data_IF_123992984437
#
_entry.id   IF_123992984437
#
_cell.length_a   1.000
_cell.length_b   1.000
_cell.length_c   1.000
_cell.angle_alpha   90.00
_cell.angle_beta   90.00
_cell.angle_gamma   90.00
#
_symmetry.space_group_name_H-M   'P 1'
#
loop_
_entity.id
_entity.type
_entity.pdbx_description
1 polymer ?
#
# COMPACT_ATOMS: atom_id res chain seq x y z
N UNK A 1 4.20 1.21 7.96
CA UNK A 1 2.79 2.35 7.93
C UNK A 1 2.18 2.73 7.02
N UNK A 2 0.92 2.14 6.55
CA UNK A 2 0.41 2.35 5.76
C UNK A 2 -1.28 2.86 6.09
N UNK A 3 -0.73 4.19 6.10
CA UNK A 3 -1.43 5.14 5.81
C UNK A 3 -2.45 5.51 5.20
N UNK A 4 -3.99 5.01 5.43
CA UNK A 4 -4.76 4.85 4.80
C UNK A 4 -5.78 5.93 5.26
N UNK A 5 -5.30 7.44 4.68
CA UNK A 5 -6.35 7.98 4.79
C UNK A 5 -7.58 8.20 4.20
N UNK A 6 -8.58 7.71 5.01
CA UNK A 6 -9.86 8.18 4.74
C UNK A 6 -10.51 9.18 5.38
N UNK A 7 -10.47 10.41 4.10
CA UNK A 7 -11.25 11.46 4.91
C UNK A 7 -12.05 11.85 5.44
N UNK A 8 -13.02 12.66 6.05
CA UNK A 8 -13.98 13.21 6.70
C UNK A 8 -15.29 11.99 6.50
N UNK A 9 -15.42 11.41 7.57
CA UNK A 9 -16.71 10.43 7.95
C UNK A 9 -18.22 10.63 7.62
N UNK A 10 -18.28 11.93 7.40
CA UNK A 10 -19.44 12.85 7.27
C UNK A 10 -19.75 13.61 6.46
N UNK A 11 -20.22 13.45 5.70
CA UNK A 11 -20.40 14.93 4.25
C UNK A 11 -21.81 15.24 4.69
N UNK A 12 -21.73 16.59 4.72
CA UNK A 12 -22.86 17.70 4.43
C UNK A 12 -23.74 17.40 2.95
N UNK A 13 -24.86 17.56 3.18
CA UNK A 13 -25.53 17.04 2.40
C UNK A 13 -26.32 18.87 1.87
N UNK A 14 -26.14 19.09 0.80
CA UNK A 14 -26.84 20.49 0.00
C UNK A 14 -27.45 20.54 -1.11
N UNK A 15 -28.62 20.85 -1.20
CA UNK A 15 -29.76 20.76 -2.44
C UNK A 15 -29.76 18.99 -2.95
N UNK A 16 -29.57 17.87 -1.91
CA UNK A 16 -29.56 16.64 -2.61
C UNK A 16 -28.21 16.07 -3.11
N UNK A 17 -27.60 17.04 -2.86
CA UNK A 17 -25.79 16.57 -3.32
C UNK A 17 -24.76 16.60 -2.47
N UNK A 18 -24.48 15.63 -1.95
CA UNK A 18 -23.11 15.19 -0.55
C UNK A 18 -21.69 15.43 -1.78
N UNK A 19 -21.04 16.45 -1.31
CA UNK A 19 -19.64 16.61 -2.05
C UNK A 19 -18.26 16.48 -0.91
N UNK A 20 -17.52 15.55 -1.21
CA UNK A 20 -16.53 15.43 -0.78
C UNK A 20 -15.42 16.10 -1.04
N UNK A 21 -14.48 15.88 -0.54
CA UNK A 21 -12.59 17.24 -1.13
C UNK A 21 -12.02 16.43 -0.25
N UNK A 22 -10.66 15.89 -0.34
CA UNK A 22 -9.45 15.24 0.34
C UNK A 22 -9.40 14.04 0.74
N UNK A 23 -10.53 12.89 -0.14
CA UNK A 23 -10.52 11.49 -0.17
C UNK A 23 -9.51 11.18 -0.83
N UNK A 24 -8.46 10.47 0.23
CA UNK A 24 -7.03 9.56 -0.34
C UNK A 24 -7.44 8.13 0.24
N UNK A 25 -6.78 7.38 -1.26
CA UNK A 25 -6.71 5.78 -1.39
C UNK A 25 -5.27 5.79 -2.12
N UNK A 26 -4.13 5.19 -1.10
CA UNK A 26 -2.42 5.06 -1.09
C UNK A 26 -2.65 3.89 -1.87
N UNK A 27 -3.44 2.75 -1.57
CA UNK A 27 -3.25 1.39 -1.39
C UNK A 27 -3.61 1.07 -3.35
N UNK A 28 -2.46 0.75 -4.01
CA UNK A 28 -2.71 -0.17 -5.09
C UNK A 28 -3.73 -0.93 -5.77
N UNK A 29 -4.30 -1.08 -6.59
CA UNK A 29 -5.58 -1.92 -6.71
C UNK A 29 -6.33 -1.65 -7.67
N UNK A 30 -7.83 -2.28 -8.13
CA UNK A 30 -8.20 -2.46 -9.16
C UNK A 30 -9.75 -2.40 -8.72
N UNK A 31 -10.72 -2.02 -9.39
CA UNK A 31 -12.49 -2.28 -9.36
C UNK A 31 -12.96 -1.35 -7.20
N UNK A 32 -12.27 -0.64 -7.03
CA UNK A 32 -12.20 0.16 -5.81
C UNK A 32 -13.69 1.05 -6.19
N UNK A 33 -14.55 1.33 -4.98
CA UNK A 33 -15.83 2.11 -5.33
C UNK A 33 -16.11 2.61 -3.69
N UNK A 34 -16.42 3.97 -3.87
CA UNK A 34 -16.99 4.89 -2.82
C UNK A 34 -18.26 4.22 -2.35
N UNK A 35 -18.31 3.89 -1.07
CA UNK A 35 -20.20 3.63 -0.63
C UNK A 35 -20.43 4.86 0.31
N UNK A 36 -21.21 5.62 -0.26
CA UNK A 36 -22.19 6.55 0.80
C UNK A 36 -23.27 6.31 1.45
N UNK A 37 -22.98 6.20 2.59
CA UNK A 37 -24.30 5.65 3.15
C UNK A 37 -24.95 6.83 4.06
N UNK A 38 -26.14 7.33 3.69
CA UNK A 38 -26.63 8.47 4.55
C UNK A 38 -27.69 7.97 5.79
N UNK A 39 -27.63 8.40 7.21
CA UNK A 39 -28.30 8.29 8.19
C UNK A 39 -29.83 7.93 7.96
N UNK A 40 -30.56 8.39 6.71
CA UNK A 40 -31.84 8.08 6.34
C UNK A 40 -31.54 6.36 5.81
N UNK A 41 -30.65 5.69 5.93
CA UNK A 41 -30.57 4.43 5.13
C UNK A 41 -30.60 4.12 3.67
N UNK A 42 -30.08 5.46 2.87
CA UNK A 42 -29.51 5.30 1.58
C UNK A 42 -28.30 4.92 1.18
N UNK A 43 -28.06 3.71 0.59
CA UNK A 43 -26.69 3.69 -0.04
C UNK A 43 -26.19 3.39 -1.26
N UNK A 44 -25.46 4.55 -1.90
CA UNK A 44 -25.07 4.78 -3.21
C UNK A 44 -23.49 4.06 -3.35
N UNK A 45 -23.12 3.68 -4.32
CA UNK A 45 -22.00 3.15 -4.72
C UNK A 45 -21.31 3.90 -5.79
N UNK A 46 -20.17 4.80 -6.02
CA UNK A 46 -19.47 5.05 -6.98
C UNK A 46 -19.64 4.19 -8.36
N UNK A 47 -19.37 4.85 -9.47
CA UNK A 47 -18.12 4.02 -10.46
C UNK A 47 -17.00 3.55 -9.97
N UNK A 48 -16.89 2.27 -10.32
CA UNK A 48 -14.97 1.41 -10.04
C UNK A 48 -14.29 2.54 -10.44
N UNK A 49 -12.96 2.13 -9.90
CA UNK A 49 -11.85 3.25 -9.84
C UNK A 49 -11.22 2.17 -9.63
N UNK A 50 -9.69 2.68 -10.71
CA UNK A 50 -8.12 1.94 -10.72
C UNK A 50 -7.45 2.89 -9.49
N UNK A 51 -6.91 2.13 -8.64
CA UNK A 51 -5.55 3.08 -8.28
C UNK A 51 -4.54 2.38 -8.32
N UNK A 52 -2.97 3.12 -9.04
CA UNK A 52 -2.36 2.65 -10.10
C UNK A 52 -1.47 2.77 -9.03
N UNK A 53 -0.20 2.08 -9.28
CA UNK A 53 1.53 1.92 -8.57
C UNK A 53 1.53 3.10 -9.15
N UNK A 54 2.70 4.01 -8.11
CA UNK A 54 3.05 5.23 -8.69
C UNK A 54 4.36 5.11 -9.20
N UNK A 55 5.44 6.02 -9.85
CA UNK A 55 6.72 5.87 -9.98
C UNK A 55 7.57 5.47 -8.57
N UNK A 56 8.56 4.73 -8.73
CA UNK A 56 9.55 4.38 -8.22
C UNK A 56 9.93 5.87 -7.21
N UNK A 57 9.90 5.70 -5.75
CA UNK A 57 10.40 6.62 -5.01
C UNK A 57 11.79 6.53 -3.89
N UNK A 58 11.43 5.13 -3.50
CA UNK A 58 12.30 5.14 -2.35
C UNK A 58 12.64 3.28 -2.96
N UNK A 59 13.75 2.72 -1.83
CA UNK A 59 14.08 1.40 -1.32
C UNK A 59 13.58 1.10 -0.11
N UNK A 60 12.91 0.13 -0.12
CA UNK A 60 12.44 -0.85 0.68
C UNK A 60 13.36 -1.88 0.99
N UNK A 61 14.07 -2.10 2.20
CA UNK A 61 14.83 -3.55 2.31
C UNK A 61 13.61 -4.38 3.26
N UNK A 62 12.94 -5.55 2.92
CA UNK A 62 11.95 -5.79 3.05
C UNK A 62 13.09 -6.89 4.75
N UNK A 63 13.64 -7.12 3.89
CA UNK A 63 14.68 -8.13 5.25
C UNK A 63 16.20 -7.94 4.81
N UNK A 64 16.13 -7.65 5.98
CA UNK A 64 18.15 -7.53 6.57
C UNK A 64 18.59 -9.00 6.57
N UNK A 65 19.70 -8.93 6.37
CA UNK A 65 20.95 -10.56 5.99
C UNK A 65 21.18 -10.05 8.11
N UNK A 66 20.74 -11.99 8.09
CA UNK A 66 21.13 -12.37 9.60
C UNK A 66 22.25 -12.35 10.31
N UNK A 67 22.89 -12.50 11.27
CA UNK A 67 24.10 -12.47 11.88
C UNK A 67 25.02 -13.66 11.14
N UNK A 68 26.13 -13.10 10.37
CA UNK A 68 26.88 -14.82 9.91
C UNK A 68 28.19 -14.78 10.68
N UNK A 69 28.85 -15.92 11.04
CA UNK A 69 29.98 -16.89 11.30
C UNK A 69 31.23 -16.57 10.83
N UNK A 70 32.75 -16.23 11.27
CA UNK A 70 33.64 -16.78 10.35
C UNK A 70 33.71 -17.59 9.41
N UNK A 71 34.21 -17.79 8.64
CA UNK A 71 33.97 -18.93 7.26
C UNK A 71 32.41 -19.91 7.05
N UNK A 72 31.47 -18.90 7.62
CA UNK A 72 30.24 -19.24 6.57
C UNK A 72 30.27 -18.41 5.01
N UNK A 73 29.46 -19.03 4.50
CA UNK A 73 29.08 -18.93 2.89
C UNK A 73 27.94 -17.51 2.55
N UNK A 74 28.72 -16.75 2.03
CA UNK A 74 27.66 -15.61 2.05
C UNK A 74 25.98 -16.02 1.69
N UNK A 75 25.22 -15.52 1.67
CA UNK A 75 23.46 -16.07 1.14
C UNK A 75 23.40 -16.89 0.94
N UNK A 76 24.19 -17.78 1.55
CA UNK A 76 24.00 -19.74 1.87
C UNK A 76 23.39 -19.73 3.45
N UNK A 77 23.69 -20.76 3.47
CA UNK A 77 23.20 -21.61 4.63
C UNK A 77 23.82 -21.17 5.59
N UNK A 78 24.87 -20.26 5.60
CA UNK A 78 25.89 -19.76 6.45
C UNK A 78 25.41 -18.55 7.11
N UNK A 79 23.59 -17.61 6.71
CA UNK A 79 23.06 -17.52 7.47
C UNK A 79 22.11 -17.98 8.16
N UNK A 80 22.04 -18.20 9.02
CA UNK A 80 21.49 -19.33 10.12
C UNK A 80 20.14 -18.99 9.66
N UNK A 81 19.46 -20.41 9.20
CA UNK A 81 18.52 -20.54 8.85
C UNK A 81 18.43 -20.57 7.01
N UNK A 82 19.20 -20.34 5.98
CA UNK A 82 19.31 -20.28 5.08
C UNK A 82 18.33 -18.39 4.79
N UNK A 83 17.99 -18.38 5.03
CA UNK A 83 17.36 -16.61 4.72
C UNK A 83 17.88 -15.87 3.81
N UNK A 84 17.76 -15.41 2.52
CA UNK A 84 18.59 -14.56 2.09
C UNK A 84 17.68 -13.08 2.50
N UNK A 85 18.45 -11.71 2.21
CA UNK A 85 17.96 -10.79 2.47
C UNK A 85 16.35 -9.72 0.89
N UNK A 86 15.98 -9.32 1.00
CA UNK A 86 15.29 -9.04 -0.30
C UNK A 86 15.00 -7.58 -0.33
N UNK A 87 15.14 -6.54 -1.72
CA UNK A 87 14.74 -5.41 -1.82
C UNK A 87 13.77 -5.04 -2.21
N UNK A 88 12.94 -3.78 -2.19
CA UNK A 88 11.82 -3.61 -3.41
C UNK A 88 12.07 -2.33 -3.47
N UNK A 89 11.37 -1.91 -4.39
CA UNK A 89 10.99 -0.05 -4.98
C UNK A 89 9.93 -0.04 -4.73
N UNK A 90 9.14 1.20 -3.67
CA UNK A 90 8.18 1.35 -3.44
C UNK A 90 7.96 2.80 -3.81
N UNK A 91 6.54 3.27 -4.12
CA UNK A 91 6.29 4.54 -4.41
C UNK A 91 6.13 5.86 -3.70
N UNK A 92 5.36 6.78 -3.28
CA UNK A 92 5.29 7.62 -2.60
C UNK A 92 3.70 7.61 -1.85
N UNK A 93 2.86 6.55 -2.55
CA UNK A 93 1.84 5.93 -1.79
C UNK A 93 2.20 4.99 -0.78
N UNK A 94 3.71 4.02 -0.99
CA UNK A 94 3.68 3.19 -0.18
C UNK A 94 3.68 1.57 -0.81
N UNK A 95 3.34 1.64 -2.38
CA UNK A 95 2.96 0.45 -3.17
C UNK A 95 4.27 -0.23 -3.20
N UNK A 96 4.41 -1.21 -3.66
CA UNK A 96 5.43 -2.10 -3.95
C UNK A 96 5.34 -1.59 -5.88
N UNK A 97 6.52 -1.21 -6.47
CA UNK A 97 6.61 -1.05 -7.65
C UNK A 97 7.14 -2.35 -8.44
N UNK A 98 8.54 -2.84 -7.88
CA UNK A 98 9.43 -3.97 -8.10
C UNK A 98 9.89 -4.81 -6.90
N UNK A 99 9.63 -5.75 -6.51
CA UNK A 99 10.05 -7.06 -6.08
C UNK A 99 11.22 -7.39 -6.37
N UNK A 100 12.42 -7.21 -5.86
CA UNK A 100 14.10 -8.00 -6.47
C UNK A 100 14.19 -8.76 -5.00
N UNK A 101 13.94 -10.29 -4.97
CA UNK A 101 14.14 -11.01 -4.67
C UNK A 101 15.79 -11.56 -5.06
N UNK A 102 16.69 -11.68 -4.16
CA UNK A 102 18.02 -12.69 -4.16
C UNK A 102 17.60 -13.49 -4.79
N UNK A 103 18.68 -13.99 -5.82
CA UNK A 103 18.51 -15.13 -6.66
C UNK A 103 19.15 -16.09 -6.15
#
# INVERSE_FOLDING_TARGET
>A
CSSTTIGPSTLTVSSGVASSSGLGVNTAGTAYRLVLQSTTGLTVLSTPFNVAVGQAYRLNIGRQPGPSTSGAIPFGAGFGTGVQPWVSTVDRGGNVVITLAAQ
#
